data_IF_123696597344
#
_entry.id   IF_123696597344
#
_cell.length_a   1.000
_cell.length_b   1.000
_cell.length_c   1.000
_cell.angle_alpha   90.00
_cell.angle_beta   90.00
_cell.angle_gamma   90.00
#
_symmetry.space_group_name_H-M   'P 1'
#
loop_
_entity.id
_entity.type
_entity.pdbx_description
1 polymer ?
#
# COMPACT_ATOMS: atom_id res chain seq x y z
N UNK A 1 -3.61 -37.75 -15.36
CA UNK A 1 -4.40 -36.64 -15.63
C UNK A 1 -4.45 -35.53 -14.54
N UNK A 2 -3.18 -34.76 -14.27
CA UNK A 2 -2.77 -33.79 -15.16
C UNK A 2 -3.36 -32.62 -14.81
N UNK A 3 -3.45 -31.97 -13.47
CA UNK A 3 -3.24 -30.60 -12.97
C UNK A 3 -2.28 -30.39 -13.24
N UNK A 4 -2.11 -29.39 -14.82
CA UNK A 4 -1.23 -28.49 -15.01
C UNK A 4 -0.67 -27.65 -14.11
N UNK A 5 0.39 -28.08 -13.43
CA UNK A 5 0.72 -26.76 -12.25
C UNK A 5 1.46 -25.84 -13.74
N UNK A 6 0.20 -25.33 -14.28
CA UNK A 6 0.82 -23.90 -15.35
C UNK A 6 1.34 -23.23 -13.82
N UNK A 7 2.65 -22.92 -13.90
CA UNK A 7 3.16 -21.72 -12.62
C UNK A 7 2.64 -20.49 -12.99
N UNK A 8 1.63 -19.88 -12.49
CA UNK A 8 1.26 -18.93 -12.72
C UNK A 8 2.58 -17.83 -13.17
N UNK A 9 3.03 -17.64 -14.14
CA UNK A 9 4.06 -16.78 -14.73
C UNK A 9 4.29 -15.47 -14.13
N UNK A 10 2.96 -14.96 -13.45
CA UNK A 10 2.53 -13.73 -13.01
C UNK A 10 2.24 -13.65 -11.16
N UNK A 11 3.02 -14.64 -10.93
CA UNK A 11 3.59 -14.77 -9.70
C UNK A 11 4.65 -15.62 -8.55
N UNK A 12 5.78 -14.70 -9.22
CA UNK A 12 6.82 -15.05 -8.96
C UNK A 12 7.64 -15.44 -7.93
N UNK A 13 7.21 -16.29 -7.09
CA UNK A 13 7.28 -16.71 -5.66
C UNK A 13 8.83 -16.69 -5.30
N UNK A 14 9.77 -16.84 -6.71
CA UNK A 14 11.24 -17.03 -6.00
C UNK A 14 11.38 -15.54 -6.61
N UNK A 15 11.06 -14.34 -6.79
CA UNK A 15 10.98 -13.18 -6.78
C UNK A 15 10.71 -12.45 -5.31
N UNK A 16 9.60 -12.92 -4.85
CA UNK A 16 9.65 -12.24 -3.61
C UNK A 16 10.61 -13.21 -2.60
N UNK A 17 10.63 -14.43 -2.84
CA UNK A 17 11.93 -14.97 -2.01
C UNK A 17 13.08 -14.02 -1.72
N UNK A 18 13.46 -13.95 -3.07
CA UNK A 18 14.62 -13.11 -3.38
C UNK A 18 14.88 -11.78 -2.24
N UNK A 19 13.71 -11.41 -1.65
CA UNK A 19 14.18 -9.87 -1.28
C UNK A 19 14.82 -10.00 0.16
N UNK A 20 14.51 -11.53 0.39
CA UNK A 20 14.64 -11.92 2.01
C UNK A 20 16.30 -12.64 1.69
N UNK A 21 16.37 -13.59 1.20
CA UNK A 21 18.09 -14.26 0.65
C UNK A 21 18.09 -14.53 -0.58
N UNK A 22 19.68 -14.82 -1.26
CA UNK A 22 19.76 -15.92 -2.30
C UNK A 22 19.68 -17.26 -2.10
N UNK A 23 19.91 -17.35 -1.01
CA UNK A 23 19.34 -18.92 -0.31
C UNK A 23 17.58 -19.68 -0.12
N UNK A 24 17.79 -20.31 -0.94
CA UNK A 24 15.82 -20.85 -1.02
C UNK A 24 15.42 -21.11 0.83
N UNK A 25 16.41 -22.21 1.66
CA UNK A 25 15.62 -22.13 2.55
C UNK A 25 15.59 -20.96 3.91
N UNK A 26 16.86 -19.96 3.34
CA UNK A 26 16.66 -18.91 4.32
C UNK A 26 16.00 -18.17 4.06
N UNK A 27 15.67 -17.68 2.86
CA UNK A 27 14.83 -16.78 1.91
C UNK A 27 13.28 -17.28 2.69
N UNK A 28 12.53 -18.71 3.23
CA UNK A 28 11.91 -19.19 3.17
C UNK A 28 11.65 -18.74 4.58
N UNK A 29 12.64 -19.19 5.03
CA UNK A 29 12.43 -18.32 7.01
C UNK A 29 12.81 -17.22 7.45
N UNK A 30 13.42 -16.44 6.50
CA UNK A 30 13.04 -14.92 6.70
C UNK A 30 12.07 -14.21 6.69
N UNK A 31 10.80 -15.06 4.90
CA UNK A 31 9.64 -14.35 4.83
C UNK A 31 8.82 -15.02 6.07
N UNK A 32 8.79 -16.22 6.53
CA UNK A 32 7.71 -16.37 7.38
C UNK A 32 8.13 -15.60 8.96
N UNK A 33 9.03 -15.15 8.97
CA UNK A 33 9.13 -14.01 10.02
C UNK A 33 8.84 -12.87 10.11
N UNK A 34 8.86 -12.35 9.13
CA UNK A 34 8.60 -11.23 8.20
C UNK A 34 7.29 -11.23 8.75
N UNK A 35 6.41 -12.24 8.06
CA UNK A 35 4.94 -12.39 8.27
C UNK A 35 4.41 -12.34 9.38
N UNK A 36 4.91 -13.28 10.29
CA UNK A 36 4.62 -13.62 12.10
C UNK A 36 4.77 -12.10 12.50
N UNK A 37 5.99 -11.17 12.29
CA UNK A 37 5.93 -9.89 12.66
C UNK A 37 5.35 -9.13 12.52
N UNK A 38 4.49 -9.13 11.59
CA UNK A 38 3.06 -8.35 10.78
C UNK A 38 1.90 -8.54 11.06
N UNK A 39 1.99 -9.68 11.76
CA UNK A 39 0.54 -10.21 11.99
C UNK A 39 -0.38 -9.44 13.41
N UNK A 40 0.65 -9.23 14.29
CA UNK A 40 0.22 -8.83 15.37
C UNK A 40 0.82 -7.04 15.31
N UNK A 41 1.73 -6.32 14.79
CA UNK A 41 1.24 -5.28 14.22
C UNK A 41 0.17 -4.39 13.92
N UNK A 42 0.19 -2.79 14.04
CA UNK A 42 -0.71 -2.50 13.93
C UNK A 42 -0.93 -2.37 12.25
N UNK A 43 -2.42 -2.85 11.83
CA UNK A 43 -3.06 -2.59 10.80
C UNK A 43 -2.14 -1.77 9.50
N UNK A 44 -1.88 -1.52 8.20
CA UNK A 44 -1.82 -0.39 7.76
C UNK A 44 -2.44 0.41 7.34
N UNK A 45 -4.05 -0.24 7.06
CA UNK A 45 -5.28 0.29 6.64
C UNK A 45 -5.45 1.60 7.35
N UNK A 46 -4.87 1.42 8.85
CA UNK A 46 -5.02 3.06 9.68
C UNK A 46 -3.98 4.11 8.73
N UNK A 47 -3.46 3.94 8.19
CA UNK A 47 -2.40 4.97 7.96
C UNK A 47 -2.58 5.25 6.26
N UNK A 48 -3.79 4.59 5.51
CA UNK A 48 -4.51 4.81 4.10
C UNK A 48 -4.92 6.13 4.08
N UNK A 49 -4.80 6.87 3.34
CA UNK A 49 -5.17 8.12 2.86
C UNK A 49 -6.06 8.07 1.64
N UNK A 50 -7.15 8.79 1.75
CA UNK A 50 -8.47 8.33 0.77
C UNK A 50 -8.61 6.86 -0.37
N UNK A 51 -8.52 6.21 0.79
CA UNK A 51 -8.94 4.64 0.82
C UNK A 51 -7.48 3.87 -0.67
N UNK A 52 -7.00 4.98 -0.99
CA UNK A 52 -5.69 4.41 -2.28
C UNK A 52 -4.37 4.37 -1.44
N UNK A 53 -4.08 5.64 -1.02
CA UNK A 53 -2.62 6.01 -1.16
C UNK A 53 -1.94 5.30 0.49
N UNK A 54 -1.00 5.14 0.40
CA UNK A 54 -0.27 4.32 1.86
C UNK A 54 1.49 4.69 1.63
N UNK A 55 1.74 5.85 2.80
CA UNK A 55 3.20 6.67 2.85
C UNK A 55 3.10 7.40 3.62
N UNK A 56 4.34 7.77 3.21
CA UNK A 56 4.51 9.20 4.37
C UNK A 56 3.99 10.20 4.15
N UNK A 57 4.47 11.25 4.50
CA UNK A 57 4.02 12.95 4.56
C UNK A 57 4.31 13.54 3.32
N UNK A 58 5.29 13.35 3.12
CA UNK A 58 6.01 13.48 1.70
C UNK A 58 5.60 12.98 0.78
N UNK A 59 5.17 11.83 0.70
CA UNK A 59 4.71 11.31 -0.77
C UNK A 59 3.35 11.91 -0.88
N UNK A 60 2.60 11.40 0.03
CA UNK A 60 0.97 11.91 0.34
C UNK A 60 1.27 13.36 -0.52
N UNK A 61 1.91 14.14 0.01
CA UNK A 61 2.05 15.89 -0.54
C UNK A 61 2.46 16.32 -1.94
N UNK A 62 3.55 14.76 -2.77
CA UNK A 62 3.89 14.50 -4.29
C UNK A 62 2.30 14.23 -4.89
N UNK A 63 1.56 13.10 -4.25
CA UNK A 63 0.15 13.14 -4.74
C UNK A 63 -0.57 13.68 -4.40
N UNK A 64 -1.03 15.01 -3.62
CA UNK A 64 -2.19 15.45 -3.48
C UNK A 64 -1.85 16.94 -4.86
N UNK A 65 -0.34 17.24 -5.12
CA UNK A 65 -0.14 17.88 -6.20
C UNK A 65 -0.59 17.50 -7.47
N UNK A 66 -0.26 16.27 -7.61
CA UNK A 66 -0.62 15.39 -9.41
C UNK A 66 -2.28 15.31 -9.15
N UNK A 67 -3.47 15.25 -8.10
CA UNK A 67 -4.96 15.01 -8.36
C UNK A 67 -5.57 16.09 -7.92
N UNK A 68 -4.58 17.55 -8.12
CA UNK A 68 -5.43 18.86 -7.50
C UNK A 68 -6.60 18.91 -8.69
N UNK A 69 -6.20 18.91 -10.00
CA UNK A 69 -7.26 18.91 -11.02
C UNK A 69 -8.34 18.11 -10.95
N UNK A 70 -7.99 17.13 -10.43
CA UNK A 70 -9.19 16.32 -10.48
C UNK A 70 -10.55 16.06 -9.56
N UNK A 71 -10.00 17.37 -8.23
CA UNK A 71 -11.17 17.72 -7.40
C UNK A 71 -12.41 17.49 -7.94
N UNK A 72 -12.81 18.54 -9.31
CA UNK A 72 -13.62 18.92 -9.88
C UNK A 72 -14.61 17.65 -10.72
N UNK A 73 -13.77 16.24 -10.66
CA UNK A 73 -14.39 15.39 -10.98
C UNK A 73 -15.35 14.51 -10.92
N UNK A 74 -16.59 14.32 -10.89
CA UNK A 74 -17.92 14.01 -9.99
C UNK A 74 -17.97 12.77 -9.75
N UNK A 75 -17.26 11.99 -10.94
CA UNK A 75 -16.95 10.50 -11.47
C UNK A 75 -16.17 9.35 -10.29
N UNK A 76 -15.35 10.53 -9.64
CA UNK A 76 -14.41 9.89 -8.53
C UNK A 76 -15.02 10.00 -7.44
N UNK A 77 -15.48 8.77 -6.44
CA UNK A 77 -15.68 8.90 -5.27
C UNK A 77 -14.95 10.19 -4.31
N UNK A 78 -15.84 10.86 -3.58
CA UNK A 78 -15.29 12.19 -2.84
C UNK A 78 -14.12 12.05 -2.13
N UNK A 79 -14.19 10.71 -1.33
CA UNK A 79 -13.31 9.58 -0.17
C UNK A 79 -11.52 10.46 -0.79
N UNK A 80 -11.64 9.74 -2.45
CA UNK A 80 -10.92 9.76 -2.83
C UNK A 80 -9.99 11.58 -3.71
N UNK A 81 -11.13 12.52 -3.51
CA UNK A 81 -10.69 13.30 -4.74
C UNK A 81 -10.06 14.35 -3.62
N UNK A 82 -10.92 14.24 -2.43
CA UNK A 82 -10.18 15.01 -1.30
C UNK A 82 -9.37 14.32 -0.32
N UNK A 83 -8.27 13.83 -0.90
CA UNK A 83 -7.36 13.25 -0.07
C UNK A 83 -6.17 14.47 0.26
N UNK A 84 -6.39 15.41 -0.81
CA UNK A 84 -5.70 17.15 -0.52
C UNK A 84 -6.64 17.88 0.75
N UNK A 85 -7.48 17.53 1.31
CA UNK A 85 -8.36 18.43 2.60
C UNK A 85 -7.93 18.06 3.81
N UNK A 86 -7.93 18.55 4.63
CA UNK A 86 -7.37 18.12 6.09
C UNK A 86 -8.34 17.73 6.35
N UNK A 87 -8.44 16.09 7.34
CA UNK A 87 -9.23 15.72 8.14
C UNK A 87 -10.17 15.65 9.18
N UNK A 88 -9.59 16.85 9.99
CA UNK A 88 -10.53 17.11 11.32
C UNK A 88 -10.75 19.13 10.69
N UNK A 89 -11.85 19.03 11.17
CA UNK A 89 -11.53 21.03 11.29
C UNK A 89 -10.95 22.03 11.99
N UNK A 90 -10.47 21.13 13.60
CA UNK A 90 -9.51 21.58 14.22
C UNK A 90 -7.65 21.72 13.35
N UNK A 91 -7.67 20.97 12.60
CA UNK A 91 -7.06 21.72 11.45
C UNK A 91 -6.74 22.23 10.56
N UNK A 92 -7.93 23.03 10.31
CA UNK A 92 -8.35 23.79 9.20
C UNK A 92 -8.40 25.40 10.12
N UNK A 93 -8.74 25.71 11.55
CA UNK A 93 -8.99 26.55 12.68
C UNK A 93 -7.73 26.71 13.29
N UNK A 94 -6.44 25.60 13.00
CA UNK A 94 -5.04 26.24 13.78
C UNK A 94 -4.04 26.73 13.12
N UNK A 95 -5.20 27.85 11.91
CA UNK A 95 -3.98 28.84 11.33
C UNK A 95 -4.32 30.28 11.91
#
# INVERSE_FOLDING_TARGET
MIGDSQDLTYFTKDWLLLQFSDKRTESETRYQEFVRKGIKGESPWKKVKGQLYLGEENFIDKIKELIKSQETLQEIPRMQRYITKPSSLEEIFKQ
#
